data_IF_528641558321
#
_entry.id   IF_528641558321
#
_cell.length_a   1.000
_cell.length_b   1.000
_cell.length_c   1.000
_cell.angle_alpha   90.00
_cell.angle_beta   90.00
_cell.angle_gamma   90.00
#
_symmetry.space_group_name_H-M   'P 1'
#
loop_
_entity.id
_entity.type
_entity.pdbx_description
1 polymer ?
#
# COMPACT_ATOMS: atom_id res chain seq x y z
N UNK A 1 -13.17 49.11 -4.73
CA UNK A 1 -12.56 47.87 -3.39
C UNK A 1 -13.22 47.09 -3.84
N UNK A 2 -11.87 46.22 -4.67
CA UNK A 2 -12.39 44.81 -5.57
C UNK A 2 -11.19 44.02 -6.12
N UNK A 3 -9.66 44.75 -5.75
CA UNK A 3 -8.93 44.42 -6.21
C UNK A 3 -8.00 43.74 -5.22
N UNK A 4 -7.93 43.18 -4.20
CA UNK A 4 -7.84 42.69 -3.12
C UNK A 4 -8.31 41.52 -2.75
N UNK A 5 -9.30 41.14 -3.47
CA UNK A 5 -9.88 39.46 -3.51
C UNK A 5 -9.36 38.78 -4.75
N UNK A 6 -8.83 39.77 -6.35
CA UNK A 6 -8.13 39.21 -7.11
C UNK A 6 -6.48 38.96 -6.57
N UNK A 7 -6.34 39.54 -6.05
CA UNK A 7 -4.84 39.56 -5.74
C UNK A 7 -4.53 38.39 -4.93
N UNK A 8 -5.45 38.25 -3.85
CA UNK A 8 -5.62 36.90 -2.73
C UNK A 8 -5.29 35.95 -3.71
N UNK A 9 -6.83 35.49 -4.57
CA UNK A 9 -6.81 34.52 -5.48
C UNK A 9 -5.39 34.60 -6.14
N UNK A 10 -4.89 35.28 -7.01
CA UNK A 10 -3.56 35.09 -7.55
C UNK A 10 -2.22 34.31 -6.86
N UNK A 11 -2.16 34.61 -5.37
CA UNK A 11 -1.36 33.99 -4.77
C UNK A 11 -1.49 32.73 -3.97
N UNK A 12 -3.04 32.74 -4.47
CA UNK A 12 -3.09 30.61 -4.34
C UNK A 12 -2.88 30.10 -4.89
N UNK A 13 -2.82 30.78 -5.88
CA UNK A 13 -2.30 30.08 -7.47
C UNK A 13 -1.21 29.59 -7.82
N UNK A 14 -0.23 30.19 -7.32
CA UNK A 14 1.26 29.62 -7.12
C UNK A 14 1.64 29.19 -6.46
N UNK A 15 0.84 28.07 -5.96
CA UNK A 15 1.34 27.06 -4.93
C UNK A 15 2.17 26.08 -5.74
N UNK A 16 3.24 25.79 -5.56
CA UNK A 16 4.17 24.88 -6.74
C UNK A 16 4.53 23.91 -5.80
N UNK A 17 3.50 22.60 -5.77
CA UNK A 17 3.66 21.32 -5.23
C UNK A 17 5.01 20.35 -5.22
N UNK A 18 5.76 20.43 -5.12
CA UNK A 18 7.04 19.40 -4.58
C UNK A 18 6.62 18.11 -4.14
N UNK A 19 6.41 17.28 -4.92
CA UNK A 19 6.21 15.23 -4.74
C UNK A 19 7.30 14.56 -4.75
N UNK A 20 7.10 14.08 -4.09
CA UNK A 20 7.79 12.37 -4.79
C UNK A 20 6.40 11.05 -5.25
N UNK A 21 5.94 10.56 -5.67
CA UNK A 21 5.23 9.47 -6.04
C UNK A 21 5.85 7.95 -5.85
N UNK A 22 4.94 7.18 -5.93
CA UNK A 22 5.22 5.64 -5.18
C UNK A 22 4.16 4.94 -6.42
N UNK A 23 4.53 4.22 -6.78
CA UNK A 23 3.73 2.76 -7.68
C UNK A 23 3.80 1.98 -7.78
N UNK A 24 2.99 0.61 -7.32
CA UNK A 24 1.96 0.77 -6.92
C UNK A 24 1.70 1.49 -5.51
N UNK A 25 0.62 1.43 -5.32
CA UNK A 25 0.57 2.03 -3.75
C UNK A 25 0.23 0.73 -3.05
N UNK A 26 0.00 -0.11 -3.84
CA UNK A 26 -0.60 -1.32 -2.93
C UNK A 26 0.07 -2.69 -4.01
N UNK A 27 0.79 -3.59 -3.22
CA UNK A 27 1.70 -4.95 -4.16
C UNK A 27 0.28 -6.19 -3.28
N UNK A 28 0.35 -6.68 -4.01
CA UNK A 28 -0.56 -8.16 -3.29
C UNK A 28 0.50 -9.27 -3.69
N UNK A 29 0.85 -10.06 -3.02
CA UNK A 29 1.42 -11.37 -2.57
C UNK A 29 0.67 -12.65 -2.02
N UNK A 30 0.36 -13.47 -2.64
CA UNK A 30 -0.42 -14.98 -2.02
C UNK A 30 0.32 -15.98 -1.63
N UNK A 31 0.14 -16.09 -0.16
CA UNK A 31 1.04 -16.92 0.67
C UNK A 31 1.65 -17.91 -0.11
N UNK A 32 2.31 -18.54 -0.64
CA UNK A 32 3.23 -19.94 -0.75
C UNK A 32 4.25 -20.43 -0.20
N UNK A 33 4.22 -21.41 0.75
CA UNK A 33 5.13 -22.15 1.73
C UNK A 33 6.71 -22.05 0.46
N UNK A 34 7.70 -21.16 1.14
CA UNK A 34 8.56 -21.45 0.56
C UNK A 34 8.70 -20.89 -1.13
N UNK A 35 7.47 -20.01 -1.37
CA UNK A 35 7.97 -19.19 -2.64
C UNK A 35 8.77 -18.10 -2.53
N UNK A 36 9.54 -17.68 -3.53
CA UNK A 36 10.01 -17.09 -3.96
C UNK A 36 9.80 -16.28 -4.98
N UNK A 37 10.40 -14.51 -5.12
CA UNK A 37 9.66 -13.74 -6.44
C UNK A 37 10.47 -12.18 -6.22
N UNK A 38 9.76 -11.08 -7.45
CA UNK A 38 10.46 -10.13 -6.96
C UNK A 38 9.33 -9.38 -7.77
N UNK A 39 9.08 -7.66 -7.00
CA UNK A 39 8.30 -7.17 -7.21
C UNK A 39 9.27 -5.46 -7.68
N UNK A 40 8.27 -4.81 -8.27
CA UNK A 40 9.13 -3.37 -8.88
C UNK A 40 8.24 -2.11 -8.03
N UNK A 41 8.79 -1.57 -8.12
CA UNK A 41 7.76 -0.17 -7.31
C UNK A 41 8.75 0.93 -8.13
N UNK A 42 8.06 2.01 -9.05
CA UNK A 42 8.27 3.09 -9.18
C UNK A 42 8.30 3.81 -8.51
N UNK A 43 9.24 4.94 -8.76
CA UNK A 43 9.45 5.71 -7.69
C UNK A 43 9.54 7.30 -8.50
N UNK A 44 8.41 8.51 -8.75
CA UNK A 44 7.99 9.24 -9.37
C UNK A 44 8.71 10.35 -9.27
N UNK A 45 9.54 11.11 -9.76
CA UNK A 45 10.16 12.49 -9.40
C UNK A 45 9.06 13.72 -9.95
N UNK A 46 8.33 14.25 -9.52
CA UNK A 46 7.60 15.70 -10.05
C UNK A 46 8.78 16.91 -10.08
N UNK A 47 9.79 16.75 -9.18
CA UNK A 47 10.23 18.18 -9.22
C UNK A 47 11.10 18.19 -10.53
N UNK A 48 11.32 19.84 -10.82
CA UNK A 48 12.25 19.79 -11.93
C UNK A 48 13.63 19.68 -11.70
N UNK A 49 14.32 19.34 -10.57
CA UNK A 49 16.09 18.97 -9.97
C UNK A 49 15.94 17.20 -9.93
N UNK A 50 16.74 17.09 -9.93
CA UNK A 50 17.16 15.82 -9.54
C UNK A 50 17.50 14.95 -8.48
N UNK A 51 16.90 14.08 -7.81
CA UNK A 51 16.66 14.22 -6.14
C UNK A 51 17.51 12.68 -6.50
N UNK A 52 17.83 12.59 -5.13
CA UNK A 52 18.36 10.98 -4.32
C UNK A 52 17.05 10.26 -3.59
N UNK A 53 16.64 9.00 -4.03
CA UNK A 53 15.92 8.65 -3.10
C UNK A 53 16.05 7.08 -2.32
N UNK A 54 15.59 6.88 -0.82
CA UNK A 54 16.31 5.88 -0.44
C UNK A 54 14.65 4.77 -0.28
N UNK A 55 15.17 3.78 -0.24
CA UNK A 55 13.60 2.55 0.39
C UNK A 55 13.93 2.29 1.44
N UNK A 56 13.04 2.15 2.54
CA UNK A 56 12.92 1.06 3.40
C UNK A 56 12.00 0.54 3.75
N UNK A 57 11.69 -1.29 4.23
CA UNK A 57 11.11 -1.65 4.55
C UNK A 57 11.04 -2.17 6.68
N UNK A 58 9.58 -2.13 6.27
CA UNK A 58 9.29 -1.99 7.73
C UNK A 58 7.96 -2.97 8.42
N UNK A 59 7.39 -3.55 9.40
CA UNK A 59 6.55 -4.77 9.27
C UNK A 59 6.79 -6.09 9.67
N UNK A 60 6.15 -6.79 9.97
CA UNK A 60 6.52 -8.09 10.87
C UNK A 60 7.09 -9.17 9.80
N UNK A 61 6.91 -8.96 8.56
CA UNK A 61 7.34 -10.10 7.49
C UNK A 61 8.65 -9.17 6.47
N UNK A 62 8.59 -8.19 7.07
CA UNK A 62 9.82 -7.17 6.22
C UNK A 62 10.90 -7.78 6.10
N UNK A 63 11.47 -9.17 7.12
CA UNK A 63 12.74 -9.92 7.61
C UNK A 63 12.66 -10.50 5.76
N UNK A 64 11.28 -11.27 5.04
CA UNK A 64 11.59 -11.54 4.12
C UNK A 64 11.59 -10.98 3.25
N UNK A 65 12.04 -9.92 2.93
CA UNK A 65 12.04 -8.99 1.96
C UNK A 65 13.77 -8.52 1.91
N UNK A 66 13.89 -8.03 0.48
CA UNK A 66 15.53 -7.57 0.44
C UNK A 66 15.26 -6.41 -0.62
N UNK A 67 15.86 -5.37 -0.30
CA UNK A 67 16.01 -4.44 -2.05
C UNK A 67 17.52 -4.30 -2.52
N UNK A 68 17.31 -4.63 -3.55
CA UNK A 68 18.67 -4.93 -4.49
C UNK A 68 19.60 -3.76 -4.14
N UNK A 69 18.49 -2.25 -4.47
CA UNK A 69 19.43 -1.46 -4.36
C UNK A 69 19.05 -0.35 -3.54
N UNK A 70 19.15 -0.06 -2.02
CA UNK A 70 18.62 1.24 -1.54
C UNK A 70 18.19 2.13 -1.50
N UNK A 71 19.30 2.92 -2.49
CA UNK A 71 19.10 3.99 -2.87
C UNK A 71 19.59 4.03 -4.53
N UNK A 72 18.79 5.49 -5.13
CA UNK A 72 18.51 5.40 -6.95
C UNK A 72 18.49 7.10 -6.72
N UNK A 73 19.41 7.32 -7.66
CA UNK A 73 19.24 8.74 -8.33
C UNK A 73 18.04 9.16 -9.52
N UNK A 74 16.95 10.28 -9.56
CA UNK A 74 16.35 10.07 -10.16
C UNK A 74 16.18 11.33 -10.84
N UNK A 75 16.23 11.69 -12.16
CA UNK A 75 16.45 12.71 -13.15
C UNK A 75 15.10 13.26 -12.69
N UNK A 76 15.49 14.91 -12.81
CA UNK A 76 14.43 15.70 -13.17
C UNK A 76 13.45 15.14 -13.89
N UNK A 77 11.93 15.59 -13.17
CA UNK A 77 10.78 14.79 -13.86
C UNK A 77 10.88 13.55 -14.57
N UNK A 78 11.95 13.00 -13.50
CA UNK A 78 11.98 11.27 -14.25
C UNK A 78 11.45 10.23 -13.36
N UNK A 79 11.58 8.82 -13.48
CA UNK A 79 11.37 7.56 -12.90
C UNK A 79 12.71 6.17 -12.20
N UNK A 80 12.29 6.58 -11.41
CA UNK A 80 13.36 5.68 -10.56
C UNK A 80 12.53 4.22 -10.37
N UNK A 81 13.53 2.96 -10.50
CA UNK A 81 13.01 1.65 -10.09
C UNK A 81 13.70 1.30 -8.62
N UNK A 82 12.99 0.76 -7.50
CA UNK A 82 13.27 -0.22 -6.65
C UNK A 82 12.81 -1.66 -7.29
N UNK A 83 14.35 -2.54 -7.08
CA UNK A 83 13.79 -4.01 -7.23
C UNK A 83 13.42 -4.80 -5.71
N UNK A 84 12.15 -5.33 -5.70
CA UNK A 84 12.39 -6.29 -4.04
C UNK A 84 12.30 -7.48 -4.36
N UNK A 85 13.59 -8.22 -3.76
CA UNK A 85 12.98 -9.85 -3.72
C UNK A 85 12.48 -10.27 -3.01
N UNK A 86 11.77 -11.45 -2.56
CA UNK A 86 11.20 -11.95 -1.35
C UNK A 86 11.81 -13.34 -1.24
N UNK A 87 11.57 -13.82 -0.31
CA UNK A 87 11.78 -15.38 0.23
C UNK A 87 10.80 -15.49 1.43
N UNK A 88 9.51 -16.03 1.18
CA UNK A 88 8.68 -16.58 2.21
C UNK A 88 8.54 -17.75 3.32
N UNK A 89 8.82 -17.69 4.10
CA UNK A 89 8.97 -18.94 5.12
C UNK A 89 8.31 -20.15 4.70
N UNK A 90 8.50 -21.66 5.36
CA UNK A 90 7.58 -22.57 5.06
C UNK A 90 6.51 -22.58 5.81
N UNK A 91 6.24 -21.45 6.75
CA UNK A 91 5.17 -21.42 7.76
C UNK A 91 5.24 -19.65 8.22
N UNK A 92 4.17 -18.95 8.23
CA UNK A 92 3.62 -17.69 8.90
C UNK A 92 2.60 -17.75 9.64
N UNK A 93 3.29 -17.40 11.63
CA UNK A 93 2.46 -17.49 12.35
C UNK A 93 0.93 -16.88 12.30
N UNK A 94 1.23 -15.55 11.71
CA UNK A 94 0.39 -14.77 11.62
C UNK A 94 -0.61 -14.50 10.47
N UNK A 95 -1.92 -15.70 9.96
CA UNK A 95 -2.66 -15.60 9.67
C UNK A 95 -3.33 -14.15 9.54
N UNK A 96 -4.09 -14.03 8.03
CA UNK A 96 -4.65 -13.16 7.51
C UNK A 96 -3.84 -12.09 6.93
N UNK A 97 -3.96 -10.88 6.18
CA UNK A 97 -3.55 -9.84 5.90
C UNK A 97 -2.66 -9.57 6.31
N UNK A 98 -0.97 -9.71 5.97
CA UNK A 98 0.06 -9.18 6.84
C UNK A 98 0.61 -8.13 6.02
N UNK A 99 0.65 -6.63 6.65
CA UNK A 99 1.39 -5.74 5.55
C UNK A 99 2.77 -5.81 5.92
N UNK A 100 3.78 -5.27 4.89
CA UNK A 100 4.93 -4.90 4.65
C UNK A 100 5.06 -3.40 4.06
N UNK A 101 5.63 -2.76 4.90
CA UNK A 101 5.32 -0.82 4.48
C UNK A 101 6.88 -1.02 3.97
N UNK A 102 6.53 0.45 2.55
CA UNK A 102 7.41 0.30 1.87
C UNK A 102 7.86 2.14 1.83
N UNK A 103 8.71 1.88 2.82
CA UNK A 103 8.85 3.59 3.31
C UNK A 103 10.17 4.24 2.15
N UNK A 104 9.31 5.16 1.34
CA UNK A 104 10.32 5.84 0.69
C UNK A 104 10.50 7.20 0.86
N UNK A 105 11.95 8.06 1.33
CA UNK A 105 12.55 9.15 1.78
C UNK A 105 13.22 9.68 0.37
N UNK A 106 12.92 11.17 0.54
CA UNK A 106 14.04 12.00 -0.48
C UNK A 106 15.04 12.17 0.74
N UNK A 107 16.45 11.24 -0.17
CA UNK A 107 17.86 12.27 0.56
C UNK A 107 17.85 13.55 0.60
N UNK A 108 17.39 14.67 1.35
CA UNK A 108 18.16 15.78 1.20
C UNK A 108 19.27 15.82 2.28
N UNK A 109 20.36 16.25 1.90
CA UNK A 109 21.42 17.37 3.50
C UNK A 109 20.58 18.26 3.94
N UNK A 110 20.16 17.89 5.01
CA UNK A 110 19.90 18.95 6.20
C UNK A 110 21.08 19.53 6.80
N UNK A 111 21.90 20.24 6.05
CA UNK A 111 23.24 20.86 7.18
C UNK A 111 22.70 21.69 7.85
N UNK A 112 22.92 21.29 9.18
CA UNK A 112 22.23 21.80 10.96
C UNK A 112 20.98 21.86 11.14
N UNK A 113 20.46 21.67 11.96
CA UNK A 113 18.71 22.65 11.94
C UNK A 113 17.72 21.37 12.20
N UNK A 114 16.85 21.84 12.46
CA UNK A 114 15.60 21.24 12.03
C UNK A 114 15.10 21.74 10.91
N UNK A 115 14.59 20.11 9.90
CA UNK A 115 14.22 19.76 8.82
C UNK A 115 13.00 19.18 8.92
N UNK A 116 12.56 19.63 7.41
CA UNK A 116 11.25 18.73 7.25
C UNK A 116 11.53 17.70 5.69
N UNK A 117 11.52 16.39 5.76
CA UNK A 117 11.58 15.46 4.96
C UNK A 117 10.38 15.22 4.20
N UNK A 118 10.24 15.38 3.04
CA UNK A 118 8.99 14.31 2.31
C UNK A 118 9.35 12.61 2.28
N UNK A 119 8.57 11.89 2.82
CA UNK A 119 8.49 10.17 2.65
C UNK A 119 6.74 9.98 1.77
N UNK A 120 6.74 9.28 1.46
CA UNK A 120 5.84 8.23 1.24
C UNK A 120 5.55 7.01 1.20
N UNK A 121 4.48 6.51 1.65
CA UNK A 121 4.16 4.79 1.36
C UNK A 121 3.78 4.32 0.21
N UNK A 122 3.75 3.09 0.29
CA UNK A 122 3.16 1.81 -0.13
C UNK A 122 3.11 0.78 0.68
N UNK A 123 2.79 -0.28 0.03
CA UNK A 123 2.97 -1.70 0.75
C UNK A 123 2.53 -2.90 0.20
N UNK A 124 3.62 -3.61 0.65
CA UNK A 124 3.33 -5.33 0.11
C UNK A 124 2.34 -5.71 0.95
N UNK A 125 1.05 -6.70 0.84
CA UNK A 125 0.15 -7.36 1.31
C UNK A 125 0.10 -8.77 1.36
N UNK A 126 0.57 -10.07 2.18
CA UNK A 126 0.81 -10.99 2.33
C UNK A 126 -0.31 -11.23 2.52
N UNK A 127 -1.34 -12.38 2.39
CA UNK A 127 -2.29 -12.92 2.20
C UNK A 127 -2.01 -14.32 3.15
N UNK A 128 -2.48 -14.54 4.49
CA UNK A 128 -1.65 -15.42 4.84
C UNK A 128 -3.05 -16.64 5.09
N UNK A 129 -2.94 -17.67 4.47
CA UNK A 129 -4.42 -18.51 5.04
C UNK A 129 -4.37 -19.08 6.55
N UNK A 130 -5.37 -18.90 7.45
CA UNK A 130 -5.27 -19.81 8.04
C UNK A 130 -5.56 -21.17 8.20
N UNK A 131 -4.94 -21.71 9.28
CA UNK A 131 -4.35 -22.93 10.08
C UNK A 131 -5.57 -23.97 9.93
N UNK A 132 -6.80 -23.53 9.75
CA UNK A 132 -7.79 -24.45 10.30
C UNK A 132 -9.02 -23.84 9.20
N UNK A 133 -10.28 -24.48 9.67
CA UNK A 133 -11.43 -24.14 8.47
C UNK A 133 -12.28 -22.36 9.02
N UNK A 134 -11.47 -21.68 8.16
CA UNK A 134 -12.12 -20.16 8.07
C UNK A 134 -12.77 -19.35 7.16
N UNK A 135 -14.23 -19.04 7.58
CA UNK A 135 -14.92 -18.77 6.79
C UNK A 135 -15.15 -16.82 7.28
N UNK A 136 -14.70 -16.13 6.30
CA UNK A 136 -15.17 -14.98 5.83
C UNK A 136 -16.25 -14.41 5.25
N UNK A 137 -17.00 -13.97 5.96
CA UNK A 137 -18.60 -13.31 5.36
C UNK A 137 -18.43 -11.67 5.20
N UNK A 138 -18.98 -11.27 4.19
CA UNK A 138 -19.23 -9.87 4.06
C UNK A 138 -20.62 -9.66 3.83
N UNK A 139 -21.20 -8.49 4.14
CA UNK A 139 -22.89 -8.14 3.96
C UNK A 139 -23.03 -7.07 3.46
N UNK A 140 -23.32 -6.80 2.27
CA UNK A 140 -23.32 -5.59 1.62
C UNK A 140 -24.76 -5.23 0.99
N UNK A 141 -24.92 -4.06 1.40
CA UNK A 141 -26.60 -3.33 0.85
C UNK A 141 -26.24 -2.36 0.41
N UNK A 142 -27.10 -1.97 -0.48
CA UNK A 142 -27.54 -0.25 -1.13
C UNK A 142 -28.33 0.13 -0.43
N UNK A 143 -28.03 1.58 -0.09
CA UNK A 143 -29.42 2.44 0.67
C UNK A 143 -30.55 2.92 -1.03
N UNK A 144 -31.47 2.29 0.11
CA UNK A 144 -33.14 2.17 -0.52
C UNK A 144 -33.65 3.67 -0.19
N UNK A 145 -35.40 3.99 -0.60
CA UNK A 145 -36.01 4.91 -0.21
C UNK A 145 -37.09 3.98 0.42
N UNK A 146 -37.95 4.32 1.51
CA UNK A 146 -39.11 3.94 2.19
C UNK A 146 -39.70 3.13 0.75
N UNK A 147 -40.20 1.99 1.01
CA UNK A 147 -41.32 1.32 0.43
C UNK A 147 -40.18 0.79 -1.15
N UNK A 148 -39.13 1.04 -0.96
CA UNK A 148 -38.39 -0.19 -1.83
C UNK A 148 -38.09 -1.53 -2.18
N UNK A 149 -37.96 -2.43 -2.46
CA UNK A 149 -37.39 -3.57 -2.25
C UNK A 149 -35.99 -3.95 -1.92
N UNK A 150 -35.24 -3.65 -0.80
CA UNK A 150 -34.10 -4.24 -0.09
C UNK A 150 -33.60 -5.15 -0.77
N UNK A 151 -32.34 -5.31 -1.28
CA UNK A 151 -31.14 -6.72 -1.92
C UNK A 151 -30.55 -6.61 -1.00
N UNK A 152 -30.21 -7.63 -0.29
CA UNK A 152 -29.23 -8.32 0.29
C UNK A 152 -27.56 -9.18 -0.42
N UNK A 153 -26.79 -8.29 -0.47
CA UNK A 153 -25.31 -9.21 -0.92
C UNK A 153 -24.66 -9.86 -0.14
N UNK A 154 -24.63 -11.54 0.24
CA UNK A 154 -24.06 -11.84 1.46
C UNK A 154 -23.08 -12.57 0.33
N UNK A 155 -21.76 -11.96 0.80
CA UNK A 155 -20.77 -13.01 0.17
C UNK A 155 -19.50 -13.79 1.11
N UNK A 156 -19.66 -14.98 0.49
CA UNK A 156 -19.08 -15.73 1.45
C UNK A 156 -17.45 -16.14 1.15
N UNK A 157 -16.25 -16.23 1.88
CA UNK A 157 -14.98 -17.11 1.46
C UNK A 157 -14.65 -17.59 2.57
N UNK A 158 -13.64 -18.93 1.69
CA UNK A 158 -12.52 -19.43 2.56
C UNK A 158 -11.28 -18.91 2.72
N UNK A 159 -10.79 -18.90 3.54
CA UNK A 159 -9.77 -18.12 3.93
C UNK A 159 -9.01 -19.27 4.75
N UNK A 160 -9.28 -20.31 4.75
CA UNK A 160 -8.94 -21.31 5.68
C UNK A 160 -7.64 -22.70 5.11
N UNK A 161 -6.88 -22.96 5.42
CA UNK A 161 -6.41 -23.83 4.28
C UNK A 161 -7.21 -25.70 4.59
N UNK A 162 -8.41 -25.73 4.97
CA UNK A 162 -9.03 -26.68 5.72
C UNK A 162 -10.16 -26.39 4.44
N UNK A 163 -10.61 -27.49 3.87
CA UNK A 163 -12.22 -27.40 3.10
C UNK A 163 -13.18 -27.37 4.13
N UNK A 164 -14.16 -26.54 3.68
CA UNK A 164 -15.62 -25.96 4.32
C UNK A 164 -16.64 -26.93 3.84
N UNK A 165 -16.45 -28.36 2.77
CA UNK A 165 -17.76 -29.27 2.27
C UNK A 165 -18.55 -29.58 3.28
N UNK A 166 -18.41 -29.78 4.89
CA UNK A 166 -19.18 -29.91 5.76
C UNK A 166 -19.82 -28.77 6.72
N UNK A 167 -19.46 -27.69 6.34
CA UNK A 167 -20.06 -26.54 7.01
C UNK A 167 -21.41 -26.32 6.94
N UNK A 168 -22.06 -26.29 7.64
CA UNK A 168 -23.91 -26.43 7.53
C UNK A 168 -23.78 -24.56 8.46
N UNK A 169 -24.40 -23.69 7.71
CA UNK A 169 -24.78 -22.47 8.90
C UNK A 169 -26.21 -22.22 8.53
N UNK A 170 -27.09 -21.95 9.98
CA UNK A 170 -28.45 -21.77 10.02
C UNK A 170 -28.34 -20.16 10.04
N UNK A 171 -28.91 -19.14 9.48
CA UNK A 171 -29.33 -17.74 9.73
C UNK A 171 -30.90 -18.12 9.72
N UNK A 172 -31.02 -17.33 11.15
CA UNK A 172 -31.85 -16.72 11.91
C UNK A 172 -32.29 -15.28 11.61
N UNK A 173 -33.28 -15.01 10.93
CA UNK A 173 -34.00 -13.51 10.78
C UNK A 173 -34.64 -13.04 11.94
#
# INVERSE_FOLDING_TARGET
MKWGGLFLLLVILTTSVSAIGISPDRLQVEYEPLSEGELVVYIINTENENINSSLTLEGELAKYFSIKQESIAISSLGTGIFNIEYRLPAKIDTPGLNNVLLKVKKNSFVSKGLGAYLSVLSKIVVDVPYPYKYLEYDFETKSVNEGDEISFDFNIRSKGVKNIFDVVSKVDI
#
